data_IF_746801514468
#
_entry.id   IF_746801514468
#
_cell.length_a   1.000
_cell.length_b   1.000
_cell.length_c   1.000
_cell.angle_alpha   90.00
_cell.angle_beta   90.00
_cell.angle_gamma   90.00
#
_symmetry.space_group_name_H-M   'P 1'
#
loop_
_entity.id
_entity.type
_entity.pdbx_description
1 polymer ?
#
# COMPACT_ATOMS: atom_id res chain seq x y z
N UNK A 1 -12.72 -13.79 2.13
CA UNK A 1 -11.96 -15.08 2.16
C UNK A 1 -12.46 -15.71 3.57
N UNK A 2 -12.48 -17.30 3.42
CA UNK A 2 -12.41 -18.04 4.47
C UNK A 2 -11.26 -18.74 4.56
N UNK A 3 -10.80 -19.06 6.33
CA UNK A 3 -9.80 -19.15 7.15
C UNK A 3 -8.75 -19.98 6.07
N UNK A 4 -9.37 -20.79 5.41
CA UNK A 4 -8.35 -21.76 4.85
C UNK A 4 -7.55 -20.97 3.92
N UNK A 5 -8.28 -20.28 2.69
CA UNK A 5 -7.74 -19.67 1.89
C UNK A 5 -6.99 -18.40 2.70
N UNK A 6 -7.00 -17.79 3.74
CA UNK A 6 -6.23 -16.96 4.13
C UNK A 6 -5.12 -17.83 4.83
N UNK A 7 -4.80 -18.93 4.94
CA UNK A 7 -3.88 -19.69 5.28
C UNK A 7 -2.93 -19.90 3.85
N UNK A 8 -3.48 -20.21 2.82
CA UNK A 8 -2.98 -20.76 1.74
C UNK A 8 -2.15 -18.89 1.06
N UNK A 9 -3.08 -17.86 1.33
CA UNK A 9 -2.55 -16.83 0.85
C UNK A 9 -1.37 -16.38 1.76
N UNK A 10 -1.44 -16.60 2.73
CA UNK A 10 -0.02 -16.01 3.60
C UNK A 10 1.30 -16.54 3.16
N UNK A 11 0.91 -18.12 2.69
CA UNK A 11 2.25 -19.01 2.46
C UNK A 11 2.77 -18.86 1.29
N UNK A 12 1.79 -17.96 0.15
CA UNK A 12 2.32 -17.64 -0.97
C UNK A 12 2.78 -16.35 -1.52
N UNK A 13 3.85 -15.66 -1.56
CA UNK A 13 3.77 -14.34 -2.37
C UNK A 13 3.26 -13.75 -3.28
N UNK A 14 3.16 -14.97 -4.22
CA UNK A 14 2.74 -14.67 -5.33
C UNK A 14 1.20 -14.63 -5.52
N UNK A 15 0.83 -15.09 -4.22
CA UNK A 15 -0.89 -14.41 -3.77
C UNK A 15 -1.23 -13.30 -3.23
N UNK A 16 -0.27 -13.02 -2.22
CA UNK A 16 -0.12 -12.22 -1.93
C UNK A 16 0.04 -10.74 -2.46
N UNK A 17 1.15 -10.78 -3.66
CA UNK A 17 1.41 -9.19 -4.53
C UNK A 17 0.42 -9.45 -5.10
N UNK A 18 -0.66 -10.38 -5.60
CA UNK A 18 -1.46 -10.22 -6.17
C UNK A 18 -3.10 -9.82 -5.97
N UNK A 19 -2.87 -9.13 -4.68
CA UNK A 19 -3.75 -8.61 -3.98
C UNK A 19 -3.48 -7.10 -3.64
N UNK A 20 -2.28 -6.63 -3.68
CA UNK A 20 -1.50 -5.49 -3.67
C UNK A 20 -1.35 -5.14 -4.77
N UNK A 21 -1.05 -5.37 -5.93
CA UNK A 21 -0.81 -4.85 -7.19
C UNK A 21 -2.09 -4.71 -7.98
N UNK A 22 -2.90 -6.02 -7.96
CA UNK A 22 -4.44 -6.25 -8.32
C UNK A 22 -5.24 -6.22 -8.06
N UNK A 23 -5.32 -6.90 -6.76
CA UNK A 23 -6.67 -6.82 -6.35
C UNK A 23 -6.77 -5.90 -5.22
N UNK A 24 -8.04 -5.38 -4.61
CA UNK A 24 -9.23 -4.90 -5.61
C UNK A 24 -8.84 -4.15 -6.41
N UNK A 25 -10.09 -4.81 -7.47
CA UNK A 25 -10.01 -3.97 -8.25
C UNK A 25 -10.02 -2.45 -8.54
N UNK A 26 -9.54 -1.30 -8.83
CA UNK A 26 -10.02 0.08 -8.84
C UNK A 26 -10.98 0.38 -9.71
N UNK A 27 -11.47 1.70 -8.75
CA UNK A 27 -12.46 2.59 -9.58
C UNK A 27 -11.52 3.46 -10.71
N UNK A 28 -10.50 3.96 -10.45
CA UNK A 28 -10.07 5.07 -11.01
C UNK A 28 -9.85 4.69 -12.70
N UNK A 29 -10.36 5.75 -13.58
CA UNK A 29 -9.97 5.34 -14.97
C UNK A 29 -8.62 6.39 -15.48
N UNK A 30 -7.75 6.13 -16.22
CA UNK A 30 -6.99 6.89 -16.86
C UNK A 30 -6.89 6.76 -18.64
N UNK A 31 -7.69 7.72 -19.26
CA UNK A 31 -7.93 7.46 -20.98
C UNK A 31 -8.61 6.30 -21.16
N UNK A 32 -9.68 6.22 -20.34
CA UNK A 32 -10.97 5.30 -20.29
C UNK A 32 -10.78 4.17 -19.93
N UNK A 33 -9.62 3.49 -19.54
CA UNK A 33 -9.11 2.12 -19.03
C UNK A 33 -9.24 2.32 -17.30
N UNK A 34 -9.36 0.85 -16.86
CA UNK A 34 -9.52 1.18 -15.35
C UNK A 34 -7.99 1.03 -15.08
N UNK A 35 -7.34 1.57 -13.79
CA UNK A 35 -5.93 1.36 -13.33
C UNK A 35 -5.75 0.90 -12.00
N UNK A 36 -4.77 0.24 -11.57
CA UNK A 36 -4.66 -0.30 -10.15
C UNK A 36 -4.29 0.82 -9.24
N UNK A 37 -4.29 0.66 -7.96
CA UNK A 37 -4.18 1.41 -7.02
C UNK A 37 -2.54 2.03 -7.43
N UNK A 38 -1.79 0.55 -7.62
CA UNK A 38 -0.54 0.87 -7.51
C UNK A 38 0.12 1.45 -8.76
N UNK A 39 -0.46 1.57 -9.85
CA UNK A 39 -0.27 2.39 -10.65
C UNK A 39 -0.28 3.66 -11.25
N UNK A 40 -1.91 4.17 -10.44
CA UNK A 40 -2.19 5.62 -10.01
C UNK A 40 -1.19 6.62 -9.09
N UNK A 41 -1.02 5.61 -8.11
CA UNK A 41 -0.16 6.15 -6.89
C UNK A 41 1.03 6.54 -7.27
N UNK A 42 1.67 5.50 -7.86
CA UNK A 42 3.29 5.32 -8.15
C UNK A 42 3.46 6.17 -9.18
N UNK A 43 2.52 6.77 -10.00
CA UNK A 43 3.10 7.16 -11.33
C UNK A 43 3.53 8.50 -10.87
N UNK A 44 2.90 9.12 -9.88
CA UNK A 44 3.24 10.37 -9.01
C UNK A 44 2.65 11.63 -10.27
N UNK A 45 1.71 10.94 -11.07
CA UNK A 45 0.61 12.06 -12.30
C UNK A 45 0.27 13.11 -10.73
N UNK A 46 -0.68 13.06 -10.48
CA UNK A 46 -1.32 13.62 -9.42
C UNK A 46 -0.89 14.65 -8.15
N UNK A 47 -0.53 15.68 -8.80
CA UNK A 47 -0.09 16.58 -7.23
C UNK A 47 -0.69 16.39 -5.93
N UNK A 48 -1.88 16.03 -5.63
CA UNK A 48 -2.80 16.46 -4.76
C UNK A 48 -2.38 14.66 -4.12
N UNK A 49 -2.17 13.90 -4.55
CA UNK A 49 -2.21 12.26 -4.28
C UNK A 49 -0.82 12.55 -4.07
N UNK A 50 0.40 13.39 -4.67
CA UNK A 50 1.91 12.93 -4.18
C UNK A 50 1.59 13.47 -2.73
N UNK A 51 1.21 14.78 -2.51
CA UNK A 51 1.23 15.49 -1.04
C UNK A 51 0.10 14.98 -0.11
N UNK A 52 -0.23 13.87 -0.14
CA UNK A 52 -0.96 13.36 0.51
C UNK A 52 -0.02 11.97 0.83
N UNK A 53 0.75 11.62 -0.13
CA UNK A 53 1.97 10.61 0.20
C UNK A 53 2.86 10.92 1.56
N UNK A 54 2.94 11.95 1.06
CA UNK A 54 3.97 12.87 2.38
C UNK A 54 3.39 12.90 3.54
N UNK A 55 2.13 13.03 3.59
CA UNK A 55 1.43 12.72 5.45
C UNK A 55 0.99 12.01 5.70
N UNK A 56 0.61 10.92 4.56
CA UNK A 56 -0.12 9.63 5.37
C UNK A 56 1.39 8.57 5.54
N UNK A 57 2.28 8.53 4.58
CA UNK A 57 3.04 7.13 4.83
C UNK A 57 3.48 7.43 6.50
N UNK A 58 3.83 8.64 6.56
CA UNK A 58 4.58 9.34 8.28
C UNK A 58 2.93 9.33 9.70
N UNK A 59 1.81 8.83 8.96
CA UNK A 59 1.12 8.76 10.07
C UNK A 59 0.94 7.77 10.14
N UNK A 60 0.61 6.82 9.20
CA UNK A 60 0.62 5.10 9.57
C UNK A 60 1.35 4.33 10.50
N UNK A 61 0.94 4.02 11.67
CA UNK A 61 1.63 3.33 12.70
C UNK A 61 1.54 1.80 12.68
N UNK A 62 2.32 0.97 12.26
CA UNK A 62 1.74 -0.92 11.75
C UNK A 62 1.97 -1.27 13.16
N UNK A 63 2.42 -0.49 14.42
CA UNK A 63 2.50 -1.11 15.41
C UNK A 63 1.05 -1.30 16.29
N UNK A 64 0.94 0.19 16.21
CA UNK A 64 -1.10 0.66 16.94
C UNK A 64 -1.75 0.06 15.76
N UNK A 65 -1.50 -0.38 15.08
CA UNK A 65 -2.56 -1.09 13.99
C UNK A 65 -2.43 -2.77 14.89
N UNK A 66 -1.26 -3.25 15.02
CA UNK A 66 -1.11 -4.60 15.20
C UNK A 66 -2.01 -4.74 16.90
N UNK A 67 -1.71 -3.90 17.31
CA UNK A 67 -2.11 -3.48 18.82
C UNK A 67 -3.69 -3.56 18.83
N UNK A 68 -4.07 -2.91 18.10
CA UNK A 68 -5.79 -2.64 17.80
C UNK A 68 -6.54 -4.19 17.22
N UNK A 69 -5.63 -4.95 16.47
CA UNK A 69 -6.33 -6.22 15.90
C UNK A 69 -6.01 -7.30 17.21
N UNK A 70 -5.43 -7.23 17.90
CA UNK A 70 -4.90 -8.41 18.86
C UNK A 70 -6.29 -7.88 20.26
N UNK A 71 -6.51 -6.46 20.05
CA UNK A 71 -7.17 -6.17 21.12
C UNK A 71 -8.66 -6.53 20.29
N UNK A 72 -9.26 -6.67 19.64
CA UNK A 72 -10.33 -7.47 18.93
C UNK A 72 -10.88 -8.53 19.50
N UNK A 73 -11.70 -9.19 20.15
CA UNK A 73 -11.88 -10.78 20.63
C UNK A 73 -12.53 -11.25 19.44
N UNK A 74 -13.53 -10.60 18.38
CA UNK A 74 -14.06 -11.79 17.31
C UNK A 74 -12.62 -12.30 16.06
N UNK A 75 -11.91 -11.38 16.48
CA UNK A 75 -10.64 -12.09 15.38
C UNK A 75 -10.03 -13.35 15.59
N UNK A 76 -9.88 -14.48 14.87
CA UNK A 76 -8.94 -15.69 15.01
C UNK A 76 -7.39 -15.46 15.08
N UNK A 77 -6.37 -15.67 15.74
CA UNK A 77 -5.16 -15.65 15.53
C UNK A 77 -4.74 -15.18 13.35
N UNK A 78 -5.38 -16.68 12.75
CA UNK A 78 -4.82 -16.26 11.50
C UNK A 78 -5.75 -14.89 10.83
N UNK A 79 -6.86 -14.60 11.10
CA UNK A 79 -7.70 -13.24 10.51
C UNK A 79 -6.53 -12.17 10.65
N UNK A 80 -5.75 -12.00 12.31
CA UNK A 80 -5.39 -10.56 12.12
C UNK A 80 -3.88 -10.63 12.28
N UNK A 81 -3.17 -12.12 12.07
CA UNK A 81 -2.41 -12.38 10.75
C UNK A 81 -2.87 -11.55 9.06
N UNK A 82 -3.53 -12.03 8.66
CA UNK A 82 -4.03 -11.70 7.46
C UNK A 82 -4.27 -10.55 6.90
N UNK A 83 -5.16 -9.46 8.13
CA UNK A 83 -5.15 -8.31 7.84
C UNK A 83 -4.15 -7.53 7.97
N UNK A 84 -3.20 -7.91 9.10
CA UNK A 84 -2.12 -7.48 9.35
C UNK A 84 -0.90 -7.14 8.36
N UNK A 85 -0.80 -8.59 7.54
CA UNK A 85 0.19 -8.50 6.55
C UNK A 85 -0.56 -8.11 5.35
N UNK A 86 -1.54 -7.76 4.76
CA UNK A 86 -2.08 -6.89 3.86
C UNK A 86 -2.39 -5.71 3.78
N UNK A 87 -2.44 -5.13 5.27
CA UNK A 87 -1.75 -3.78 5.89
C UNK A 87 -0.46 -3.49 5.24
N UNK A 88 0.71 -4.04 5.62
CA UNK A 88 2.25 -3.67 6.16
C UNK A 88 2.20 -3.54 4.55
N UNK A 89 1.87 -5.52 3.84
CA UNK A 89 2.40 -4.94 2.34
C UNK A 89 1.95 -4.11 2.08
N UNK A 90 0.83 -3.82 1.62
CA UNK A 90 0.05 -2.61 0.99
C UNK A 90 0.79 -1.50 1.27
N UNK A 91 1.42 -1.02 2.48
CA UNK A 91 2.27 0.17 2.79
C UNK A 91 3.33 0.07 2.29
N UNK A 92 3.89 -1.09 2.12
CA UNK A 92 5.85 -0.86 1.89
C UNK A 92 5.52 -1.17 0.39
N UNK A 93 4.27 -1.74 -0.21
CA UNK A 93 4.67 -2.33 -1.83
C UNK A 93 4.13 -1.03 -2.64
N UNK A 94 3.31 0.31 -1.92
CA UNK A 94 2.53 0.81 -2.71
C UNK A 94 3.04 2.40 -2.24
N UNK A 95 3.00 2.19 -0.82
CA UNK A 95 2.44 3.77 -0.84
C UNK A 95 4.55 4.22 -0.35
N UNK A 96 5.14 3.28 0.51
CA UNK A 96 6.62 3.63 0.89
C UNK A 96 7.33 3.79 -0.89
N UNK A 97 6.98 2.56 -1.41
CA UNK A 97 7.74 2.55 -2.52
C UNK A 97 7.28 4.26 -3.57
N UNK A 98 5.68 4.26 -3.15
CA UNK A 98 5.81 5.74 -4.17
C UNK A 98 6.26 6.60 -3.79
N UNK A 99 6.12 7.18 -2.15
CA UNK A 99 7.16 8.15 -1.73
C UNK A 99 8.55 7.80 -2.12
N UNK A 100 9.00 7.08 -1.73
CA UNK A 100 10.55 6.83 -2.27
C UNK A 100 10.82 7.61 -3.43
N UNK A 101 10.22 6.76 -4.86
CA UNK A 101 10.13 7.73 -5.70
C UNK A 101 9.78 8.91 -5.84
N UNK A 102 8.85 9.76 -5.38
CA UNK A 102 8.82 10.97 -5.33
C UNK A 102 9.65 11.77 -4.35
N UNK A 103 10.37 11.36 -3.88
CA UNK A 103 11.65 12.09 -2.86
C UNK A 103 12.72 12.04 -4.11
N UNK A 104 12.84 11.06 -4.79
CA UNK A 104 13.93 10.87 -5.36
C UNK A 104 14.04 11.66 -6.58
N UNK A 105 12.62 12.57 -7.33
CA UNK A 105 12.30 13.04 -8.03
C UNK A 105 12.31 14.33 -7.56
N UNK A 106 11.79 14.15 -6.53
CA UNK A 106 12.10 15.88 -5.94
C UNK A 106 13.67 16.42 -6.10
N UNK A 107 14.69 15.54 -5.92
CA UNK A 107 15.86 15.76 -5.58
C UNK A 107 16.33 16.11 -6.43
N UNK A 108 15.86 15.27 -8.09
CA UNK A 108 16.40 15.38 -9.03
C UNK A 108 15.49 16.74 -9.92
N UNK A 109 14.52 17.30 -9.23
CA UNK A 109 13.91 17.99 -10.31
C UNK A 109 14.72 19.62 -9.55
N UNK A 110 15.07 19.54 -8.35
CA UNK A 110 15.75 20.85 -7.80
C UNK A 110 16.52 21.70 -8.35
N UNK A 111 16.44 22.82 -8.39
CA UNK A 111 16.87 23.76 -9.49
C UNK A 111 18.56 24.04 -8.54
N UNK A 112 18.12 23.99 -7.33
CA UNK A 112 19.40 24.41 -6.49
C UNK A 112 21.01 23.11 -6.89
N UNK A 113 20.27 21.97 -7.04
CA UNK A 113 21.39 21.28 -6.84
C UNK A 113 22.33 21.46 -8.37
N UNK A 114 21.61 22.24 -9.12
CA UNK A 114 22.19 22.11 -10.54
C UNK A 114 23.70 22.91 -10.44
N UNK A 115 23.24 23.73 -9.57
CA UNK A 115 24.15 24.97 -8.99
C UNK A 115 25.35 24.81 -8.80
#
# INVERSE_FOLDING_TARGET
LDLERMKTVLQDEAEIDQRIYTFPTSSIEEGGKKISYFDYISSLKNPDCNEALKRVCSRIDLDAIHNFLEGVPELLPIQREFYLTMLTERKEKILDYSLKLLMEQEQHTSPMLGM
#
